data_IF_885091854925
#
_entry.id   IF_885091854925
#
_cell.length_a   1.000
_cell.length_b   1.000
_cell.length_c   1.000
_cell.angle_alpha   90.00
_cell.angle_beta   90.00
_cell.angle_gamma   90.00
#
_symmetry.space_group_name_H-M   'P 1'
#
loop_
_entity.id
_entity.type
_entity.pdbx_description
1 polymer ?
#
# COMPACT_ATOMS: atom_id res chain seq x y z
N UNK A 1 -14.64 -13.50 19.49
CA UNK A 1 -14.97 -13.40 18.13
C UNK A 1 -14.19 -13.62 17.07
N UNK A 2 -13.95 -14.15 15.74
CA UNK A 2 -13.44 -14.12 14.49
C UNK A 2 -12.23 -12.87 14.47
N UNK A 3 -11.19 -12.71 14.20
CA UNK A 3 -10.54 -11.53 13.49
C UNK A 3 -10.20 -11.17 12.37
N UNK A 4 -10.70 -11.98 11.32
CA UNK A 4 -10.45 -12.25 10.16
C UNK A 4 -11.65 -12.39 8.73
N UNK A 5 -12.60 -11.81 9.01
CA UNK A 5 -13.74 -11.63 8.05
C UNK A 5 -13.08 -10.36 6.97
N UNK A 6 -12.70 -10.35 6.12
CA UNK A 6 -12.90 -9.64 5.05
C UNK A 6 -14.62 -9.31 4.50
N UNK A 7 -15.52 -8.16 4.56
CA UNK A 7 -16.44 -8.24 4.61
C UNK A 7 -16.77 -7.63 3.00
N UNK A 8 -16.17 -6.68 2.42
CA UNK A 8 -16.17 -5.85 1.12
C UNK A 8 -14.96 -5.46 0.60
N UNK A 9 -15.04 -5.40 -0.50
CA UNK A 9 -13.43 -5.26 -1.57
C UNK A 9 -14.11 -4.18 -2.43
N UNK A 10 -13.24 -2.86 -2.76
CA UNK A 10 -13.41 -1.83 -3.36
C UNK A 10 -12.22 -1.72 -4.54
N UNK A 11 -12.81 -1.89 -5.51
CA UNK A 11 -11.78 -1.36 -6.99
C UNK A 11 -11.45 0.43 -7.41
N UNK A 12 -10.41 0.82 -6.49
CA UNK A 12 -9.84 2.34 -5.75
C UNK A 12 -9.28 2.93 -7.09
N UNK A 13 -8.63 2.15 -7.97
CA UNK A 13 -7.54 2.65 -9.47
C UNK A 13 -7.70 0.90 -10.41
N UNK A 14 -7.65 1.27 -11.39
CA UNK A 14 -7.12 -0.09 -12.62
C UNK A 14 -6.25 -0.88 -11.67
N UNK A 15 -6.46 -2.05 -11.50
CA UNK A 15 -5.75 -3.23 -10.83
C UNK A 15 -5.23 -3.02 -9.25
N UNK A 16 -5.86 -1.94 -8.68
CA UNK A 16 -5.90 -2.02 -6.80
C UNK A 16 -7.57 -2.00 -6.47
N UNK A 17 -7.15 -3.36 -5.55
CA UNK A 17 -8.30 -3.73 -4.42
C UNK A 17 -7.91 -3.15 -3.34
N UNK A 18 -8.75 -2.76 -2.55
CA UNK A 18 -8.82 -2.83 -0.76
C UNK A 18 -9.74 -3.54 -0.27
N UNK A 19 -9.21 -4.37 0.54
CA UNK A 19 -10.29 -5.19 1.14
C UNK A 19 -10.69 -4.46 2.52
N UNK A 20 -11.86 -4.10 3.11
CA UNK A 20 -12.10 -4.09 4.58
C UNK A 20 -12.88 -4.79 5.54
N UNK A 21 -12.65 -4.34 6.96
CA UNK A 21 -13.17 -5.46 7.82
C UNK A 21 -14.79 -4.48 8.14
N UNK A 22 -15.59 -5.44 9.02
CA UNK A 22 -16.72 -5.03 9.34
C UNK A 22 -17.06 -3.50 10.00
N UNK A 23 -15.41 -2.50 10.10
CA UNK A 23 -15.61 -1.37 11.13
C UNK A 23 -15.34 -0.53 9.38
N UNK A 24 -15.16 -0.68 8.73
CA UNK A 24 -14.90 0.37 7.36
C UNK A 24 -13.07 0.34 7.51
N UNK A 25 -12.09 -0.43 7.95
CA UNK A 25 -11.18 -0.28 8.20
C UNK A 25 -10.34 -1.08 7.30
N UNK A 26 -9.35 -0.30 6.98
CA UNK A 26 -8.43 -1.36 5.41
C UNK A 26 -7.88 -2.22 6.12
N UNK A 27 -8.05 -3.53 5.82
CA UNK A 27 -7.59 -4.68 6.01
C UNK A 27 -6.25 -5.44 5.31
N UNK A 28 -6.71 -5.39 3.86
CA UNK A 28 -5.58 -5.43 2.74
C UNK A 28 -5.47 -4.46 1.37
N UNK A 29 -4.39 -4.51 0.95
CA UNK A 29 -4.40 -3.91 -0.57
C UNK A 29 -3.93 -5.44 -1.47
N UNK A 30 -4.45 -5.15 -2.67
CA UNK A 30 -3.89 -5.95 -3.47
C UNK A 30 -3.73 -5.60 -4.45
N UNK A 31 -2.94 -6.03 -5.58
CA UNK A 31 -1.97 -5.72 -6.66
C UNK A 31 -2.26 -6.12 -7.59
N UNK A 32 -3.04 -6.52 -8.80
CA UNK A 32 -3.02 -7.03 -9.91
C UNK A 32 -2.43 -6.64 -10.81
N UNK A 33 -2.06 -7.62 -12.17
CA UNK A 33 -0.78 -7.78 -12.89
C UNK A 33 0.51 -6.50 -13.02
N UNK A 34 0.85 -7.09 -11.84
CA UNK A 34 1.86 -6.20 -11.30
C UNK A 34 3.06 -5.64 -12.25
N UNK A 35 3.32 -6.87 -12.82
CA UNK A 35 4.02 -6.66 -14.12
C UNK A 35 3.81 -5.54 -15.43
N UNK A 36 2.89 -5.47 -15.39
CA UNK A 36 2.48 -4.00 -16.05
C UNK A 36 2.45 -2.81 -15.24
N UNK A 37 2.36 -2.79 -14.05
CA UNK A 37 1.91 -1.54 -13.14
C UNK A 37 3.25 -1.32 -12.41
N UNK A 38 3.95 -2.31 -12.33
CA UNK A 38 5.62 -1.86 -11.20
C UNK A 38 6.33 -2.11 -12.34
N UNK A 39 7.63 -1.14 -11.92
CA UNK A 39 9.33 -1.22 -11.78
C UNK A 39 9.36 -2.66 -11.38
N UNK A 40 9.21 -4.04 -12.27
CA UNK A 40 9.89 -5.40 -11.07
C UNK A 40 11.14 -5.46 -11.56
N UNK A 41 11.54 -5.00 -12.93
CA UNK A 41 13.00 -4.67 -13.07
C UNK A 41 13.50 -3.79 -13.26
N UNK A 42 14.96 -3.05 -12.38
CA UNK A 42 15.50 -2.12 -12.74
C UNK A 42 16.33 -1.86 -14.03
N UNK A 43 16.80 -0.79 -14.10
CA UNK A 43 17.49 -0.46 -15.67
C UNK A 43 18.59 -1.34 -15.89
N UNK A 44 19.09 -2.16 -14.86
CA UNK A 44 20.00 -3.13 -15.04
C UNK A 44 19.85 -5.12 -15.09
N UNK A 45 18.46 -4.95 -15.19
CA UNK A 45 17.86 -5.94 -15.04
C UNK A 45 17.70 -6.96 -13.50
N UNK A 46 18.12 -6.42 -12.70
CA UNK A 46 17.60 -6.66 -11.37
C UNK A 46 16.36 -6.24 -10.62
N UNK A 47 16.01 -6.97 -10.16
CA UNK A 47 14.62 -7.21 -9.55
C UNK A 47 14.31 -5.61 -8.29
N UNK A 48 13.45 -4.50 -9.02
CA UNK A 48 13.56 -3.73 -8.41
C UNK A 48 12.35 -3.03 -7.41
N UNK A 49 11.53 -4.31 -7.36
CA UNK A 49 10.60 -4.08 -6.49
C UNK A 49 10.71 -4.33 -5.08
N UNK A 50 10.26 -3.49 -4.09
CA UNK A 50 10.06 -3.61 -2.43
C UNK A 50 8.77 -3.06 -2.15
N UNK A 51 8.46 -3.40 -0.97
CA UNK A 51 7.63 -3.03 -0.17
C UNK A 51 7.99 -2.61 1.31
N UNK A 52 8.31 -1.06 0.97
CA UNK A 52 8.60 -0.26 2.27
C UNK A 52 7.63 0.84 2.96
N UNK A 53 6.95 0.42 3.86
CA UNK A 53 6.14 0.94 4.73
C UNK A 53 6.73 2.49 5.09
N UNK A 54 6.35 3.52 5.31
CA UNK A 54 6.34 4.66 6.16
C UNK A 54 5.54 5.56 6.64
N UNK A 55 5.72 5.66 7.83
CA UNK A 55 4.33 6.38 8.40
C UNK A 55 4.91 7.47 9.24
N UNK A 56 4.26 8.55 8.66
CA UNK A 56 4.91 10.25 8.70
C UNK A 56 3.35 10.48 10.07
N UNK A 57 4.07 10.47 11.41
CA UNK A 57 3.29 10.57 11.94
C UNK A 57 2.25 12.34 12.31
N UNK A 58 3.47 12.78 11.80
CA UNK A 58 2.77 14.65 11.76
C UNK A 58 1.94 14.74 10.68
N UNK A 59 1.96 14.14 10.28
CA UNK A 59 0.72 14.47 8.62
C UNK A 59 -0.28 13.16 8.78
N UNK A 60 -0.20 12.48 9.49
CA UNK A 60 -1.11 11.19 9.68
C UNK A 60 -1.25 10.41 8.23
N UNK A 61 0.11 10.25 7.52
CA UNK A 61 0.00 9.73 6.22
C UNK A 61 0.65 8.42 6.34
N UNK A 62 0.65 7.01 5.76
CA UNK A 62 1.16 5.80 5.58
C UNK A 62 1.36 6.26 4.19
N UNK A 63 2.85 6.09 3.92
CA UNK A 63 3.40 5.81 2.48
C UNK A 63 3.63 4.70 2.52
N UNK A 64 3.56 3.40 1.24
CA UNK A 64 4.58 2.62 0.89
C UNK A 64 4.84 2.41 -0.42
N UNK A 65 6.22 2.65 -0.46
CA UNK A 65 6.95 2.91 -1.62
C UNK A 65 7.17 1.28 -2.17
N UNK A 66 6.70 0.97 -3.52
CA UNK A 66 6.77 0.01 -4.06
C UNK A 66 8.21 -0.04 -5.04
N UNK A 67 9.07 0.55 -5.01
CA UNK A 67 10.73 0.86 -5.80
C UNK A 67 11.60 1.03 -4.60
N UNK A 68 13.21 0.45 -4.21
CA UNK A 68 13.83 1.14 -3.89
C UNK A 68 14.66 1.96 -4.32
N UNK A 69 14.04 2.82 -5.49
CA UNK A 69 15.47 3.81 -5.89
C UNK A 69 14.09 5.18 -5.49
N UNK A 70 14.74 6.84 -5.91
CA UNK A 70 13.80 7.66 -5.68
C UNK A 70 13.50 8.29 -7.48
N UNK A 71 12.47 8.57 -7.81
CA UNK A 71 11.93 8.71 -9.26
C UNK A 71 12.22 10.37 -8.85
N UNK A 72 12.83 10.59 -10.35
CA UNK A 72 13.25 11.57 -10.68
C UNK A 72 11.52 13.10 -10.18
N UNK A 73 10.83 12.41 -10.86
CA UNK A 73 9.26 12.81 -10.88
C UNK A 73 8.28 11.62 -10.00
N UNK A 74 7.65 12.40 -9.62
CA UNK A 74 6.43 11.58 -8.82
C UNK A 74 5.01 12.16 -8.88
N UNK A 75 3.83 12.11 -9.87
CA UNK A 75 2.30 12.69 -9.91
C UNK A 75 1.87 11.82 -9.37
N UNK A 76 1.20 12.69 -7.90
CA UNK A 76 0.10 11.59 -7.53
C UNK A 76 -1.08 11.93 -8.25
N UNK A 77 -1.89 10.58 -8.23
CA UNK A 77 -2.78 10.55 -8.71
C UNK A 77 -4.16 10.20 -7.68
N UNK A 78 -5.33 10.55 -7.90
CA UNK A 78 -6.52 10.48 -6.75
C UNK A 78 -6.96 9.27 -7.35
N UNK A 79 -7.46 8.49 -6.41
CA UNK A 79 -8.55 7.18 -6.50
C UNK A 79 -9.66 7.69 -6.55
N UNK A 80 -10.53 6.23 -6.79
CA UNK A 80 -12.05 6.91 -6.83
C UNK A 80 -12.43 6.64 -4.86
N UNK A 81 -11.41 6.18 -4.30
CA UNK A 81 -11.61 5.98 -2.82
C UNK A 81 -10.93 7.57 -1.61
N UNK A 82 -11.64 8.13 -1.04
CA UNK A 82 -11.21 9.11 -0.52
C UNK A 82 -9.98 9.00 0.48
N UNK A 83 -9.51 10.28 0.31
CA UNK A 83 -7.95 9.56 1.35
C UNK A 83 -6.73 8.63 0.80
N UNK A 84 -6.86 8.34 -0.92
CA UNK A 84 -5.65 7.53 -1.31
C UNK A 84 -5.87 8.45 -2.62
N UNK A 85 -3.77 8.43 -2.44
CA UNK A 85 -3.16 8.62 -3.82
C UNK A 85 -2.19 7.62 -4.70
N UNK A 86 -2.03 7.20 -5.61
CA UNK A 86 -1.02 6.49 -6.39
C UNK A 86 -0.23 7.42 -6.77
N UNK A 87 0.87 7.52 -6.34
CA UNK A 87 2.22 8.06 -7.26
C UNK A 87 2.86 7.35 -8.34
N UNK A 88 2.93 7.35 -9.27
CA UNK A 88 3.53 7.33 -10.67
C UNK A 88 4.82 7.89 -10.74
N UNK A 89 5.68 7.38 -11.93
CA UNK A 89 6.51 8.17 -12.55
C UNK A 89 6.49 8.37 -13.82
N UNK A 90 7.52 9.18 -14.32
CA UNK A 90 7.26 9.67 -15.56
C UNK A 90 6.51 8.56 -17.22
N UNK A 91 7.09 6.96 -16.84
CA UNK A 91 6.82 5.76 -17.32
C UNK A 91 5.38 5.38 -17.10
N UNK A 92 4.58 6.48 -15.76
CA UNK A 92 2.90 6.18 -15.76
C UNK A 92 3.15 4.51 -15.00
N UNK A 93 4.60 4.06 -14.43
CA UNK A 93 4.52 3.05 -13.11
C UNK A 93 4.60 3.36 -12.24
N UNK A 94 3.64 2.75 -11.22
CA UNK A 94 3.56 2.64 -9.87
C UNK A 94 4.64 2.73 -9.28
N UNK A 95 4.73 4.00 -8.11
CA UNK A 95 6.17 4.05 -7.28
C UNK A 95 6.34 3.63 -5.78
N UNK A 96 4.71 4.39 -5.33
CA UNK A 96 4.36 3.89 -3.87
C UNK A 96 2.93 4.48 -3.84
N UNK A 97 1.98 4.14 -3.11
CA UNK A 97 0.98 4.39 -2.63
C UNK A 97 0.77 5.17 -1.54
N UNK A 98 0.15 6.16 -1.15
CA UNK A 98 -0.46 7.17 -0.49
C UNK A 98 -2.02 6.87 0.82
N UNK A 99 -2.28 6.79 2.12
CA UNK A 99 -3.21 6.62 3.02
C UNK A 99 -2.88 7.99 3.66
N UNK A 100 -3.93 8.84 3.68
CA UNK A 100 -4.07 9.84 4.28
C UNK A 100 -5.19 9.28 5.41
N UNK A 101 -5.05 10.29 6.94
CA UNK A 101 -5.76 10.13 7.83
C UNK A 101 -5.40 8.42 7.84
N UNK A 102 -4.39 7.88 7.89
CA UNK A 102 -4.36 6.48 7.81
C UNK A 102 -4.24 6.11 9.54
N UNK A 103 -4.06 6.65 10.32
CA UNK A 103 -4.57 6.38 11.87
C UNK A 103 -5.97 5.83 12.31
N UNK A 104 -7.02 6.87 11.16
CA UNK A 104 -8.13 6.47 11.43
C UNK A 104 -9.26 5.36 10.46
N UNK A 105 -8.01 5.02 9.55
CA UNK A 105 -9.02 3.81 8.69
C UNK A 105 -7.59 2.37 8.60
N UNK A 106 -6.18 2.33 9.00
CA UNK A 106 -5.95 1.23 9.14
C UNK A 106 -6.81 0.84 10.52
N UNK A 107 -6.53 -1.06 10.28
CA UNK A 107 -6.84 -1.97 11.55
C UNK A 107 -5.74 -1.69 12.34
N UNK A 108 -6.20 -0.97 13.49
CA UNK A 108 -5.14 -1.40 14.89
C UNK A 108 -3.90 -1.65 14.54
N UNK A 109 -2.93 -1.04 15.64
CA UNK A 109 -1.44 -0.95 15.07
C UNK A 109 -1.53 -2.22 16.07
N UNK A 110 -0.37 -3.28 15.26
CA UNK A 110 -0.29 -4.40 16.12
C UNK A 110 0.52 -4.58 17.51
N UNK A 111 -0.12 -5.18 18.42
CA UNK A 111 0.92 -5.16 19.83
C UNK A 111 2.52 -5.64 19.52
N UNK A 112 2.91 -5.51 20.50
CA UNK A 112 4.37 -5.93 20.36
C UNK A 112 4.24 -7.26 20.47
N UNK A 113 3.32 -8.44 21.18
CA UNK A 113 2.77 -9.64 21.22
C UNK A 113 2.76 -10.43 19.60
N UNK A 114 2.18 -9.72 19.16
CA UNK A 114 1.04 -9.28 17.57
C UNK A 114 2.26 -9.89 16.88
N UNK A 115 3.13 -8.77 16.69
CA UNK A 115 4.26 -8.31 15.65
C UNK A 115 5.62 -9.29 16.23
N UNK A 116 6.21 -9.91 17.40
CA UNK A 116 7.07 -10.75 17.75
C UNK A 116 6.30 -12.42 16.97
N UNK A 117 5.31 -12.79 17.11
CA UNK A 117 4.88 -13.79 17.01
C UNK A 117 4.57 -13.83 15.30
N UNK A 118 4.14 -12.93 14.28
CA UNK A 118 4.40 -12.91 13.55
C UNK A 118 5.82 -12.89 12.70
N UNK A 119 6.96 -12.39 13.25
CA UNK A 119 8.55 -13.11 13.29
C UNK A 119 8.92 -14.13 13.14
N UNK A 120 8.25 -14.74 14.35
CA UNK A 120 8.43 -16.59 14.74
C UNK A 120 8.03 -17.61 13.35
N UNK A 121 7.26 -17.08 12.68
CA UNK A 121 6.44 -18.15 11.64
C UNK A 121 7.09 -17.81 10.44
N UNK A 122 8.54 -17.31 10.15
CA UNK A 122 8.31 -16.88 8.99
C UNK A 122 10.08 -17.94 8.92
#
# INVERSE_FOLDING_TARGET
MSPDIVEYCDEIADNFLISYDCDDKKVAVELYCISNLLHVFGPQGMPCFTIDPIYYKDLDILKINFVNFTPPVIKFKKTDEKDIEIGVDDAEKVVNILFYNASNRILKTLSEEERINRKKKR
#
